data_IF_453320392520
#
_entry.id   IF_453320392520
#
_cell.length_a   1.000
_cell.length_b   1.000
_cell.length_c   1.000
_cell.angle_alpha   90.00
_cell.angle_beta   90.00
_cell.angle_gamma   90.00
#
_symmetry.space_group_name_H-M   'P 1'
#
loop_
_entity.id
_entity.type
_entity.pdbx_description
1 polymer ?
#
# COMPACT_ATOMS: atom_id res chain seq x y z
N UNK A 1 -20.82 1.70 2.27
CA UNK A 1 -20.33 0.91 3.42
C UNK A 1 -18.59 1.41 3.27
N UNK A 2 -18.44 1.58 4.70
CA UNK A 2 -17.14 1.78 4.42
C UNK A 2 -16.41 0.36 4.99
N UNK A 3 -15.16 0.97 4.32
CA UNK A 3 -14.14 -0.23 4.65
C UNK A 3 -12.32 0.76 4.70
N UNK A 4 -11.85 -0.18 4.79
CA UNK A 4 -10.24 0.24 5.32
C UNK A 4 -9.49 -0.77 4.91
N UNK A 5 -8.53 -0.47 4.01
CA UNK A 5 -7.16 -1.24 3.02
C UNK A 5 -6.02 -0.69 3.94
N UNK A 6 -5.69 -2.07 4.31
CA UNK A 6 -4.09 -1.30 5.07
C UNK A 6 -3.07 -2.85 5.14
N UNK A 7 -2.05 -1.99 4.54
CA UNK A 7 -0.72 -3.28 4.61
C UNK A 7 -0.52 -3.75 5.68
N UNK A 8 -0.08 -5.21 5.60
CA UNK A 8 -0.20 -5.95 7.16
C UNK A 8 1.28 -5.52 7.53
N UNK A 9 1.87 -5.06 8.39
CA UNK A 9 2.82 -4.83 9.23
C UNK A 9 2.88 -3.18 9.35
N UNK A 10 2.07 -2.15 8.35
CA UNK A 10 2.28 -0.88 8.13
C UNK A 10 1.92 -0.49 6.84
N UNK A 11 2.17 0.79 6.92
CA UNK A 11 1.69 1.13 5.48
C UNK A 11 2.70 1.27 4.48
N UNK A 12 4.45 0.57 4.47
CA UNK A 12 5.72 0.42 4.37
C UNK A 12 5.49 -0.91 3.53
N UNK A 13 5.35 -1.69 2.63
CA UNK A 13 6.67 -2.50 2.14
C UNK A 13 8.18 -2.80 1.57
N UNK A 14 8.97 -3.43 2.80
CA UNK A 14 10.26 -3.33 2.63
C UNK A 14 10.44 -4.18 1.44
N UNK A 15 11.55 -3.69 0.13
CA UNK A 15 11.94 -4.03 -0.56
C UNK A 15 13.79 -4.47 -0.51
N UNK A 16 13.93 -5.69 -1.07
CA UNK A 16 15.42 -6.50 -0.98
C UNK A 16 16.30 -5.51 -1.09
N UNK A 17 16.40 -4.30 -1.73
CA UNK A 17 18.00 -3.48 -1.92
C UNK A 17 17.75 -2.23 -0.82
N UNK A 18 16.94 -2.16 0.22
CA UNK A 18 17.33 -1.36 1.14
C UNK A 18 16.00 -0.68 1.32
N UNK A 19 15.48 0.00 0.21
CA UNK A 19 14.32 0.87 0.47
C UNK A 19 13.06 0.44 1.03
N UNK A 20 12.19 1.46 1.04
CA UNK A 20 11.13 1.21 1.43
C UNK A 20 9.30 1.46 0.33
N UNK A 21 8.63 1.17 0.20
CA UNK A 21 7.64 0.84 -0.95
C UNK A 21 6.53 1.68 -0.09
N UNK A 22 5.74 2.60 0.03
CA UNK A 22 5.27 3.49 0.87
C UNK A 22 3.62 3.07 -0.09
N UNK A 23 2.34 2.32 0.13
CA UNK A 23 1.27 2.34 -0.72
C UNK A 23 0.16 3.34 -0.26
N UNK A 24 -0.50 3.74 -1.65
CA UNK A 24 -1.71 4.49 -1.52
C UNK A 24 -2.61 3.90 -2.15
N UNK A 25 -4.04 4.31 -1.61
CA UNK A 25 -5.33 4.17 -1.80
C UNK A 25 -6.02 5.54 -2.07
N UNK A 26 -6.77 5.82 -3.55
CA UNK A 26 -6.72 7.04 -3.89
C UNK A 26 -6.31 8.28 -3.51
N UNK A 27 -4.64 7.91 -3.51
CA UNK A 27 -4.43 9.45 -3.01
C UNK A 27 -3.77 9.47 -1.72
N UNK A 28 -4.21 8.88 -0.34
CA UNK A 28 -4.09 8.66 0.82
C UNK A 28 -3.11 7.50 0.62
N UNK A 29 -2.13 7.35 1.96
CA UNK A 29 -2.09 6.41 2.78
C UNK A 29 -2.54 5.23 3.20
N UNK A 30 -2.23 4.17 2.61
CA UNK A 30 -2.86 3.01 2.75
C UNK A 30 -2.98 2.68 4.40
N UNK A 31 -4.14 2.56 5.30
CA UNK A 31 -3.89 2.96 6.50
C UNK A 31 -5.11 3.45 6.62
N UNK A 32 -6.10 4.41 5.74
CA UNK A 32 -6.88 5.46 5.69
C UNK A 32 -8.78 4.56 5.57
N UNK A 33 -9.55 4.98 6.05
CA UNK A 33 -11.21 4.81 5.85
C UNK A 33 -11.87 4.87 4.34
N UNK A 34 -12.17 4.37 3.58
CA UNK A 34 -12.80 5.08 2.43
C UNK A 34 -13.95 4.86 2.46
N UNK A 35 -14.65 5.91 1.64
CA UNK A 35 -16.48 5.76 1.76
C UNK A 35 -16.44 4.64 0.29
N UNK A 36 -17.25 3.50 0.45
CA UNK A 36 -17.14 2.67 -1.16
C UNK A 36 -19.11 3.12 -1.18
N UNK A 37 -19.72 2.83 -2.37
CA UNK A 37 -20.97 2.88 -2.74
C UNK A 37 -21.38 1.59 -3.13
N UNK A 38 -23.04 1.44 -3.40
CA UNK A 38 -23.27 0.23 -3.70
C UNK A 38 -22.81 -0.49 -5.18
N UNK A 39 -22.16 -1.66 -5.25
CA UNK A 39 -21.62 -2.29 -6.20
C UNK A 39 -20.00 -2.55 -6.53
N UNK A 40 -20.07 -2.61 -7.23
CA UNK A 40 -18.36 -1.79 -7.42
C UNK A 40 -17.66 -0.73 -7.00
N UNK A 41 -16.54 -0.93 -6.04
CA UNK A 41 -15.87 0.13 -5.74
C UNK A 41 -13.83 -0.10 -6.64
N UNK A 42 -14.06 0.52 -7.27
CA UNK A 42 -12.17 0.57 -7.69
C UNK A 42 -12.19 1.67 -7.09
N UNK A 43 -10.64 1.11 -6.63
CA UNK A 43 -9.53 2.14 -5.62
C UNK A 43 -8.11 1.75 -6.56
N UNK A 44 -7.45 3.03 -7.01
CA UNK A 44 -6.01 2.92 -7.37
C UNK A 44 -5.04 2.92 -6.24
N UNK A 45 -4.03 1.73 -6.49
CA UNK A 45 -2.76 1.94 -5.81
C UNK A 45 -1.90 2.30 -6.66
N UNK A 46 -1.28 3.24 -5.58
CA UNK A 46 0.09 3.66 -5.74
C UNK A 46 1.15 3.21 -4.94
N UNK A 47 2.39 3.18 -5.83
CA UNK A 47 3.77 2.42 -4.96
C UNK A 47 4.50 3.76 -5.02
N UNK A 48 5.43 4.19 -3.60
CA UNK A 48 5.90 5.34 -3.82
C UNK A 48 7.57 4.86 -3.02
N UNK A 49 8.39 4.87 -3.97
CA UNK A 49 9.77 4.38 -3.56
C UNK A 49 10.71 5.72 -2.78
N UNK A 50 10.95 4.85 -1.36
CA UNK A 50 11.80 5.85 -0.05
C UNK A 50 13.04 5.07 0.33
N UNK A 51 13.87 5.78 0.42
CA UNK A 51 14.86 5.68 1.23
C UNK A 51 16.57 5.61 -0.20
N UNK A 52 17.94 4.88 0.07
CA UNK A 52 18.43 4.85 -0.56
C UNK A 52 18.45 3.42 -1.13
N UNK A 53 19.01 3.29 -2.25
CA UNK A 53 19.24 1.25 -2.63
C UNK A 53 20.66 1.67 -1.66
N UNK A 54 20.88 0.15 -1.36
CA UNK A 54 21.72 -0.26 -0.96
C UNK A 54 23.11 -1.40 -1.43
N UNK A 55 21.86 -1.75 -3.14
CA UNK A 55 22.51 -2.62 -3.91
C UNK A 55 21.74 -2.03 -5.30
N UNK A 56 22.51 -2.44 -6.56
CA UNK A 56 21.82 -1.86 -8.12
C UNK A 56 21.56 -3.17 -8.42
N UNK A 57 20.72 -2.92 -9.57
CA UNK A 57 20.21 -3.77 -10.02
C UNK A 57 18.46 -3.62 -9.79
N UNK A 58 17.98 -5.16 -10.52
CA UNK A 58 16.55 -5.40 -9.83
C UNK A 58 16.57 -5.90 -8.68
N UNK A 59 15.22 -4.87 -8.00
CA UNK A 59 14.76 -4.87 -6.65
C UNK A 59 13.28 -5.90 -6.73
N UNK A 60 13.03 -6.35 -5.55
CA UNK A 60 11.64 -6.69 -5.47
C UNK A 60 11.39 -6.46 -4.06
N UNK A 61 9.79 -6.67 -3.33
CA UNK A 61 9.37 -6.40 -2.33
C UNK A 61 7.97 -7.23 -2.50
N UNK A 62 6.91 -7.52 -1.25
CA UNK A 62 5.90 -7.92 -1.34
C UNK A 62 5.44 -7.72 -0.39
N UNK A 63 4.27 -7.49 -0.23
CA UNK A 63 3.29 -7.27 1.00
C UNK A 63 1.64 -8.10 0.71
N UNK A 64 1.04 -7.70 2.29
CA UNK A 64 -0.57 -7.51 1.86
C UNK A 64 -1.17 -7.24 2.07
N UNK A 65 -2.21 -6.75 1.17
CA UNK A 65 -3.25 -6.06 1.74
C UNK A 65 -4.33 -6.49 2.23
N UNK A 66 -5.15 -5.90 3.58
CA UNK A 66 -5.82 -7.01 4.04
C UNK A 66 -6.80 -5.66 4.06
N UNK A 67 -8.31 -6.43 3.88
CA UNK A 67 -9.78 -5.37 3.73
C UNK A 67 -10.43 -5.52 4.91
N UNK A 68 -10.40 -4.63 5.49
CA UNK A 68 -11.51 -4.76 7.21
C UNK A 68 -12.42 -3.40 6.82
N UNK A 69 -13.72 -4.03 7.23
CA UNK A 69 -15.12 -3.13 7.18
C UNK A 69 -15.28 -3.04 8.69
N UNK A 70 -15.52 -2.14 9.40
CA UNK A 70 -16.17 -1.20 10.78
C UNK A 70 -17.43 -1.68 11.16
#
# INVERSE_FOLDING_TARGET
MKYKLNVMGGPEIAIDNGMTAAIMTDGALAGETLNGSSGDNPVALRSTLHGKPTKTGAFAGSGIMIISYP
#
